data_IF_776854302018
#
_entry.id   IF_776854302018
#
_cell.length_a   1.000
_cell.length_b   1.000
_cell.length_c   1.000
_cell.angle_alpha   90.00
_cell.angle_beta   90.00
_cell.angle_gamma   90.00
#
_symmetry.space_group_name_H-M   'P 1'
#
loop_
_entity.id
_entity.type
_entity.pdbx_description
1 polymer ?
#
# COMPACT_ATOMS: atom_id res chain seq x y z
N UNK A 1 -5.37 13.00 -15.69
CA UNK A 1 -4.61 12.32 -14.81
C UNK A 1 -4.63 12.53 -13.65
N UNK A 2 -4.38 11.59 -12.58
CA UNK A 2 -4.27 11.59 -11.47
C UNK A 2 -2.70 11.86 -11.00
N UNK A 3 -2.03 12.62 -10.29
CA UNK A 3 -0.29 12.83 -10.04
C UNK A 3 -0.12 12.52 -8.56
N UNK A 4 1.04 11.91 -8.57
CA UNK A 4 1.03 11.80 -7.31
C UNK A 4 2.91 12.06 -7.17
N UNK A 5 3.04 12.38 -5.76
CA UNK A 5 4.80 13.70 -5.40
C UNK A 5 5.28 11.86 -5.28
N UNK A 6 6.14 11.57 -5.72
CA UNK A 6 7.49 10.87 -5.27
C UNK A 6 8.22 11.46 -3.73
N UNK A 7 7.93 10.19 -2.98
CA UNK A 7 8.12 10.33 -1.39
C UNK A 7 10.09 10.31 -1.48
N UNK A 8 10.47 10.28 -2.84
CA UNK A 8 11.72 9.95 -2.70
C UNK A 8 12.58 10.78 -2.65
N UNK A 9 12.12 11.75 -4.58
CA UNK A 9 12.56 12.78 -4.77
C UNK A 9 11.80 13.95 -5.08
N UNK A 10 10.38 13.83 -4.71
CA UNK A 10 9.37 15.11 -4.40
C UNK A 10 9.19 15.41 -6.16
N UNK A 11 9.71 14.58 -6.89
CA UNK A 11 8.87 14.78 -8.51
C UNK A 11 7.42 14.61 -8.40
N UNK A 12 6.95 15.08 -9.06
CA UNK A 12 5.18 14.98 -9.54
C UNK A 12 5.23 13.96 -10.84
N UNK A 13 4.56 12.65 -10.34
CA UNK A 13 4.58 11.86 -11.57
C UNK A 13 2.92 10.94 -11.66
N UNK A 14 3.03 9.80 -12.03
CA UNK A 14 1.69 9.39 -12.72
C UNK A 14 1.27 8.86 -11.58
N UNK A 15 -0.27 8.54 -10.96
CA UNK A 15 -0.52 7.77 -9.74
C UNK A 15 -0.17 6.22 -10.21
N UNK A 16 -0.77 5.64 -11.25
CA UNK A 16 -0.44 4.66 -11.77
C UNK A 16 0.63 4.39 -11.77
N UNK A 17 1.90 4.54 -11.53
CA UNK A 17 3.68 4.41 -11.78
C UNK A 17 3.47 3.11 -11.19
N UNK A 18 4.13 2.66 -11.20
CA UNK A 18 4.78 1.38 -10.11
C UNK A 18 5.94 1.63 -9.84
N UNK A 19 6.92 2.36 -10.33
CA UNK A 19 8.23 2.77 -9.99
C UNK A 19 8.24 4.23 -10.55
N UNK A 20 9.15 4.88 -10.06
CA UNK A 20 9.18 6.39 -9.94
C UNK A 20 10.38 6.33 -11.65
N UNK A 21 9.78 6.77 -12.26
CA UNK A 21 11.35 6.58 -13.79
C UNK A 21 12.39 7.96 -13.37
N UNK A 22 12.45 8.33 -12.26
CA UNK A 22 13.37 9.66 -12.19
C UNK A 22 14.35 9.12 -11.04
N UNK A 23 13.91 8.56 -9.89
CA UNK A 23 14.67 7.78 -9.18
C UNK A 23 15.27 6.50 -8.88
N UNK A 24 14.10 5.91 -9.72
CA UNK A 24 14.32 4.37 -9.80
C UNK A 24 13.31 3.41 -8.78
N UNK A 25 12.47 4.66 -7.32
CA UNK A 25 12.12 3.85 -6.64
C UNK A 25 10.61 3.39 -6.62
N UNK A 26 10.42 2.08 -6.35
CA UNK A 26 9.75 1.15 -6.48
C UNK A 26 8.51 1.42 -5.33
N UNK A 27 7.37 1.73 -6.03
CA UNK A 27 6.02 1.75 -4.99
C UNK A 27 5.32 0.84 -4.73
N UNK A 28 5.68 0.36 -3.47
CA UNK A 28 5.01 -1.09 -2.72
C UNK A 28 3.36 -0.88 -3.58
N UNK A 29 2.65 -1.05 -3.96
CA UNK A 29 1.11 -2.01 -3.74
C UNK A 29 0.90 -2.66 -2.71
N UNK A 30 0.23 -2.23 -1.59
CA UNK A 30 -0.22 -3.14 -1.23
C UNK A 30 -1.11 -4.08 -1.29
N UNK A 31 -0.99 -5.66 -1.43
CA UNK A 31 -2.02 -6.70 -2.04
C UNK A 31 -2.99 -6.87 -0.94
N UNK A 32 -3.81 -6.56 -1.92
CA UNK A 32 -5.32 -6.27 -1.40
C UNK A 32 -5.46 -7.53 -0.33
N UNK A 33 -4.85 -9.04 -0.80
CA UNK A 33 -4.89 -9.96 -0.11
C UNK A 33 -4.60 -10.05 1.55
N UNK A 34 -3.74 -9.45 1.50
CA UNK A 34 -3.29 -9.35 2.92
C UNK A 34 -3.32 -8.43 4.00
N UNK A 35 -4.24 -7.30 3.13
CA UNK A 35 -5.45 -6.32 3.74
C UNK A 35 -6.60 -7.26 4.12
N UNK A 36 -7.37 -8.24 3.72
CA UNK A 36 -7.88 -8.94 4.13
C UNK A 36 -7.68 -10.23 4.99
N UNK A 37 -6.75 -10.70 4.74
CA UNK A 37 -6.37 -11.86 5.73
C UNK A 37 -5.55 -11.01 6.95
N UNK A 38 -4.98 -9.57 7.15
CA UNK A 38 -5.24 -9.25 8.38
C UNK A 38 -5.92 -9.18 9.43
N UNK A 39 -7.14 -8.23 8.52
CA UNK A 39 -8.70 -8.39 8.79
C UNK A 39 -9.18 -9.33 9.92
N UNK A 40 -8.99 -10.26 8.84
CA UNK A 40 -9.66 -11.55 9.24
C UNK A 40 -8.90 -11.70 10.87
N UNK A 41 -8.10 -11.90 10.58
CA UNK A 41 -6.73 -12.16 12.21
C UNK A 41 -7.25 -11.19 12.65
N UNK A 42 -7.30 -10.25 13.18
CA UNK A 42 -7.66 -9.29 14.03
C UNK A 42 -9.16 -9.78 14.26
N UNK A 43 -10.07 -10.08 13.87
CA UNK A 43 -11.15 -10.55 14.20
C UNK A 43 -11.62 -11.50 15.08
N UNK A 44 -10.66 -12.56 14.07
CA UNK A 44 -10.55 -14.25 15.22
C UNK A 44 -9.75 -13.88 16.53
N UNK A 45 -8.90 -12.91 16.13
CA UNK A 45 -8.22 -12.35 17.78
C UNK A 45 -9.05 -12.08 18.72
N UNK A 46 -10.20 -10.79 18.37
CA UNK A 46 -10.92 -10.50 19.14
C UNK A 46 -12.20 -11.55 19.62
N UNK A 47 -12.53 -12.13 18.64
CA UNK A 47 -14.13 -13.80 19.38
C UNK A 47 -13.40 -13.86 20.11
N UNK A 48 -11.96 -14.68 19.89
CA UNK A 48 -11.08 -15.31 20.84
C UNK A 48 -11.15 -14.33 22.36
N UNK A 49 -10.76 -13.53 22.63
CA UNK A 49 -10.61 -13.07 23.90
C UNK A 49 -11.93 -12.48 24.25
N UNK A 50 -13.14 -12.77 23.91
CA UNK A 50 -14.46 -11.99 24.18
C UNK A 50 -15.34 -13.64 24.50
N UNK A 51 -15.36 -14.93 23.73
CA UNK A 51 -15.51 -16.19 23.72
C UNK A 51 -14.27 -16.76 25.19
#
# INVERSE_FOLDING_TARGET
MKQKECPSCAMMIDESAKVCPVCNYEFTKPNRLYQIIAIVLIVIFVLFYIL
#
